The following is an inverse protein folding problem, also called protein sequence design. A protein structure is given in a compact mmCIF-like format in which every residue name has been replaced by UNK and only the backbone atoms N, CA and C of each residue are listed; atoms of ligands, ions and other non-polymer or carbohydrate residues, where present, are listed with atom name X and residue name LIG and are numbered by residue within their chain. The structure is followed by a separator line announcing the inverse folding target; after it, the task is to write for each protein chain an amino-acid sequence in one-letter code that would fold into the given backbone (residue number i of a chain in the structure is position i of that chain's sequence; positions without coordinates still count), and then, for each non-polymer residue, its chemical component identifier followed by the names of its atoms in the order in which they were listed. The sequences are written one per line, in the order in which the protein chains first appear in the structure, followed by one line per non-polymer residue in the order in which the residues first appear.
data_IF_340654547609
#
_entry.id   IF_340654547609
#
_cell.length_a   1.000
_cell.length_b   1.000
_cell.length_c   1.000
_cell.angle_alpha   90.00
_cell.angle_beta   90.00
_cell.angle_gamma   90.00
#
_symmetry.space_group_name_H-M   'P 1'
#
loop_
_entity.id
_entity.type
_entity.pdbx_description
1 polymer ?
#
# COMPACT_ATOMS: atom_id res chain seq x y z
N UNK A 1 13.25 1.69 -14.51
CA UNK A 1 12.01 3.22 -13.78
C UNK A 1 11.38 2.93 -13.20
N UNK A 2 11.30 4.49 -12.60
CA UNK A 2 10.83 4.44 -11.13
C UNK A 2 9.15 4.45 -11.80
N UNK A 3 8.03 3.92 -11.69
CA UNK A 3 6.88 3.25 -11.62
C UNK A 3 6.08 4.84 -10.51
N UNK A 4 5.50 5.60 -11.41
CA UNK A 4 4.39 6.48 -10.71
C UNK A 4 3.13 6.04 -11.00
N UNK A 5 1.76 7.16 -10.65
CA UNK A 5 0.28 6.92 -11.22
C UNK A 5 0.11 7.02 -12.45
N UNK A 6 1.39 8.03 -12.99
CA UNK A 6 0.75 8.53 -14.43
C UNK A 6 1.36 6.94 -15.30
N UNK A 7 2.47 6.59 -15.09
CA UNK A 7 3.19 5.22 -15.45
C UNK A 7 2.03 3.88 -15.67
N UNK A 8 1.51 3.94 -14.85
CA UNK A 8 0.31 2.72 -14.09
C UNK A 8 -0.87 3.07 -15.04
N UNK A 9 -1.48 4.37 -15.36
CA UNK A 9 -2.22 4.45 -15.72
C UNK A 9 -2.22 4.70 -17.36
N UNK A 10 -0.98 4.94 -17.58
CA UNK A 10 -0.82 4.87 -19.15
C UNK A 10 -0.45 3.17 -19.61
N UNK A 11 -0.42 2.39 -18.80
CA UNK A 11 0.01 1.38 -19.14
C UNK A 11 -1.04 0.35 -19.27
N UNK A 12 -2.85 0.93 -18.42
CA UNK A 12 -3.69 0.44 -18.78
C UNK A 12 -4.13 0.94 -20.09
N UNK A 13 -3.90 2.38 -20.27
CA UNK A 13 -4.43 2.91 -21.58
C UNK A 13 -4.13 2.03 -22.73
N UNK A 14 -2.25 2.00 -22.96
CA UNK A 14 -1.47 1.16 -23.59
C UNK A 14 -2.37 -0.84 -23.79
N UNK A 15 -2.95 -1.07 -23.07
CA UNK A 15 -3.39 -2.62 -22.84
C UNK A 15 -2.29 -3.16 -22.14
N UNK A 16 -1.28 -2.86 -21.50
CA UNK A 16 -0.44 -3.74 -20.98
C UNK A 16 -0.67 -4.51 -19.24
N UNK A 17 -0.24 -5.05 -19.47
CA UNK A 17 -0.58 -6.10 -17.84
C UNK A 17 0.04 -5.49 -16.76
N UNK A 18 -0.59 -4.92 -15.51
CA UNK A 18 0.00 -4.39 -14.38
C UNK A 18 0.12 -5.44 -13.88
N UNK A 19 1.72 -5.65 -13.24
CA UNK A 19 2.14 -6.25 -12.41
C UNK A 19 2.07 -5.78 -10.87
N UNK A 20 1.06 -6.67 -9.57
CA UNK A 20 1.02 -6.14 -8.34
C UNK A 20 1.43 -7.04 -7.52
N UNK A 21 2.08 -7.27 -6.76
CA UNK A 21 1.98 -7.70 -5.73
C UNK A 21 2.67 -7.23 -3.99
N UNK A 22 2.37 -8.50 -2.60
CA UNK A 22 2.31 -7.53 -1.78
C UNK A 22 3.57 -7.86 -1.01
N UNK A 23 4.32 -6.93 -0.03
CA UNK A 23 5.41 -6.85 0.69
C UNK A 23 5.19 -6.42 1.80
N UNK A 24 6.17 -7.08 2.80
CA UNK A 24 5.75 -6.48 4.10
C UNK A 24 7.01 -6.00 5.05
N UNK A 25 8.04 -6.08 4.33
CA UNK A 25 9.62 -6.34 4.54
C UNK A 25 10.28 -5.74 3.94
N UNK A 26 12.11 -5.21 4.02
CA UNK A 26 12.66 -4.82 3.29
C UNK A 26 13.03 -5.67 2.24
N UNK A 27 13.70 -6.65 2.49
CA UNK A 27 14.37 -7.83 1.77
C UNK A 27 13.05 -7.92 0.16
N UNK A 28 12.03 -8.42 0.72
CA UNK A 28 10.90 -8.77 -0.11
C UNK A 28 10.81 -7.69 -1.10
N UNK A 29 10.63 -6.45 -0.32
CA UNK A 29 10.51 -5.20 -1.52
C UNK A 29 11.82 -5.28 -2.37
N UNK A 30 12.90 -5.51 -2.16
CA UNK A 30 14.02 -5.62 -2.98
C UNK A 30 14.15 -6.42 -3.69
N UNK A 31 13.68 -7.31 -3.32
CA UNK A 31 13.30 -8.77 -4.41
C UNK A 31 12.32 -8.45 -5.47
N UNK A 32 11.39 -7.63 -5.12
CA UNK A 32 10.35 -7.31 -5.98
C UNK A 32 10.58 -6.44 -7.45
N UNK A 33 11.42 -5.28 -6.32
CA UNK A 33 12.49 -4.34 -7.54
C UNK A 33 13.26 -5.04 -8.35
N UNK A 34 14.00 -5.90 -8.10
CA UNK A 34 14.65 -6.44 -8.96
C UNK A 34 13.97 -7.71 -10.03
N UNK A 35 12.62 -7.74 -9.64
CA UNK A 35 11.95 -8.70 -11.00
C UNK A 35 11.21 -7.51 -11.33
N UNK A 36 11.21 -5.98 -11.19
CA UNK A 36 10.45 -5.21 -11.83
C UNK A 36 8.93 -5.14 -11.95
N UNK A 37 8.65 -5.82 -10.54
CA UNK A 37 6.79 -5.42 -10.11
C UNK A 37 6.40 -4.40 -10.63
N UNK A 38 5.54 -3.73 -10.86
CA UNK A 38 4.67 -2.33 -11.29
C UNK A 38 4.45 -1.95 -9.73
N UNK A 39 4.15 -2.36 -9.00
CA UNK A 39 3.19 -2.11 -7.95
C UNK A 39 3.46 -3.06 -6.62
N UNK A 40 4.01 -2.53 -5.38
CA UNK A 40 4.23 -3.31 -4.22
C UNK A 40 3.01 -2.48 -3.62
N UNK A 41 2.18 -3.75 -3.24
CA UNK A 41 1.22 -3.36 -1.74
C UNK A 41 1.32 -3.45 -0.15
N UNK A 42 1.33 -2.73 0.93
CA UNK A 42 1.43 -3.12 1.58
C UNK A 42 0.40 -3.30 2.51
N UNK A 43 -0.64 -4.71 2.49
CA UNK A 43 -1.98 -4.63 2.90
C UNK A 43 -2.32 -4.78 4.05
N UNK A 44 -3.70 -5.05 4.25
CA UNK A 44 -4.23 -5.31 5.74
C UNK A 44 -3.95 -7.14 6.16
N UNK A 45 -3.81 -7.65 4.78
CA UNK A 45 -3.80 -8.75 4.64
C UNK A 45 -2.50 -9.18 5.78
N UNK A 46 -1.44 -8.29 5.72
CA UNK A 46 -0.39 -8.42 7.11
C UNK A 46 -0.29 -8.80 8.27
N UNK A 47 -1.93 -8.69 8.91
CA UNK A 47 -2.31 -9.03 10.35
C UNK A 47 -2.82 -10.55 10.43
N UNK A 48 -2.80 -11.36 9.16
CA UNK A 48 -3.22 -12.70 8.83
C UNK A 48 -1.78 -13.48 8.38
N UNK A 49 -1.39 -12.95 7.77
CA UNK A 49 0.21 -13.58 6.96
C UNK A 49 1.57 -13.43 8.13
N UNK A 50 1.43 -11.93 8.58
CA UNK A 50 2.76 -11.61 9.00
C UNK A 50 2.37 -11.86 10.38
N UNK A 51 1.32 -11.35 11.15
CA UNK A 51 1.06 -11.24 12.47
C UNK A 51 0.37 -12.18 13.23
N UNK A 52 -0.07 -12.83 12.44
CA UNK A 52 -0.92 -14.36 12.58
C UNK A 52 -2.44 -14.34 13.62
N UNK A 53 -3.10 -12.80 13.08
CA UNK A 53 -4.01 -12.18 13.37
C UNK A 53 -5.54 -13.29 12.34
N UNK A 54 -6.60 -13.54 13.25
CA UNK A 54 -7.46 -14.57 13.15
C UNK A 54 -7.96 -13.63 11.64
N UNK A 55 -8.61 -12.16 11.19
CA UNK A 55 -8.33 -11.36 10.53
C UNK A 55 -8.09 -10.04 10.32
N UNK A 56 -7.97 -9.64 9.36
CA UNK A 56 -7.67 -8.11 8.87
C UNK A 56 -8.11 -7.24 10.08
N UNK A 57 -9.52 -7.65 10.79
CA UNK A 57 -9.94 -5.84 11.82
C UNK A 57 -8.69 -5.91 12.88
N UNK A 58 -8.34 -6.50 13.21
CA UNK A 58 -7.27 -5.81 13.82
C UNK A 58 -5.85 -5.54 13.78
N UNK A 59 -5.95 -5.14 12.64
CA UNK A 59 -4.45 -4.40 11.98
C UNK A 59 -4.70 -3.34 12.18
N UNK A 60 -3.86 -2.21 13.02
CA UNK A 60 -3.73 -0.83 13.70
C UNK A 60 -3.39 0.14 12.21
N UNK A 61 -3.37 1.17 12.24
CA UNK A 61 -2.63 2.02 11.55
C UNK A 61 -1.10 1.80 11.81
N UNK A 62 -0.57 1.86 12.89
CA UNK A 62 0.70 1.43 13.42
C UNK A 62 1.42 0.64 12.57
N UNK A 63 0.50 -0.68 12.61
CA UNK A 63 0.99 -2.09 12.20
C UNK A 63 1.04 -1.53 10.25
N UNK A 64 0.87 -0.67 9.54
CA UNK A 64 0.59 -0.57 8.38
C UNK A 64 1.59 0.79 8.07
N UNK A 65 1.95 1.36 8.99
CA UNK A 65 2.76 2.55 8.96
C UNK A 65 4.18 1.92 9.40
N UNK A 66 4.70 1.11 10.06
CA UNK A 66 5.61 0.12 10.45
C UNK A 66 6.09 -0.81 9.61
N UNK A 67 5.53 -1.76 8.23
CA UNK A 67 5.65 -2.32 7.54
C UNK A 67 5.90 -1.25 6.34
N UNK A 68 5.15 -0.63 6.39
CA UNK A 68 5.13 0.59 4.60
C UNK A 68 6.74 0.89 4.83
N UNK A 69 6.82 1.54 6.29
CA UNK A 69 8.16 1.93 5.94
C UNK A 69 9.44 1.20 5.71
N UNK A 70 9.56 0.16 6.18
CA UNK A 70 10.18 -1.06 6.19
C UNK A 70 10.45 -1.35 4.30
N UNK A 71 9.46 -1.40 3.90
CA UNK A 71 8.86 -1.89 2.65
C UNK A 71 9.87 -0.66 1.80
N UNK A 72 9.11 0.96 2.07
CA UNK A 72 9.78 2.10 1.23
C UNK A 72 10.80 2.04 1.53
N UNK A 73 12.04 1.46 2.37
CA UNK A 73 13.22 1.49 2.40
C UNK A 73 13.78 0.67 1.92
N UNK A 74 13.43 -0.47 1.10
CA UNK A 74 13.99 -1.21 -0.23
C UNK A 74 12.88 -1.27 -1.10
N UNK A 75 12.36 -0.37 -1.45
CA UNK A 75 11.26 -0.12 -2.72
C UNK A 75 11.96 1.11 -3.68
N UNK A 76 12.43 0.78 -4.87
CA UNK A 76 13.15 2.64 -5.61
C UNK A 76 12.63 2.26 -6.95
N UNK A 77 11.68 1.27 -7.44
CA UNK A 77 11.27 1.63 -8.72
C UNK A 77 9.50 1.15 -8.71
N UNK A 78 9.20 0.23 -8.06
CA UNK A 78 7.53 0.02 -7.95
C UNK A 78 6.94 1.10 -7.26
N UNK A 79 5.61 1.50 -7.86
CA UNK A 79 4.54 2.03 -7.01
C UNK A 79 4.28 2.05 -5.80
N UNK A 80 4.52 2.60 -4.77
CA UNK A 80 4.05 1.84 -3.16
C UNK A 80 3.10 2.09 -2.89
N UNK A 81 1.69 1.28 -2.60
CA UNK A 81 0.52 1.40 -2.33
C UNK A 81 0.53 0.86 -1.07
N UNK A 82 -0.31 1.78 0.29
CA UNK A 82 -1.05 0.95 1.46
C UNK A 82 -1.84 1.35 1.48
N UNK A 83 -2.40 0.19 2.24
CA UNK A 83 -4.00 0.30 2.76
C UNK A 83 -4.16 0.97 4.11
N UNK A 84 -5.54 1.52 4.04
CA UNK A 84 -5.85 1.75 4.97
C UNK A 84 -6.69 0.94 5.61
N UNK A 85 -6.10 0.60 6.85
CA UNK A 85 -7.28 -0.37 7.86
C UNK A 85 -8.42 -0.08 8.30
N UNK A 86 -9.34 -1.70 8.71
CA UNK A 86 -10.70 -1.69 9.39
C UNK A 86 -10.78 -0.04 10.62
N UNK A 87 -11.76 0.47 10.34
CA UNK A 87 -11.73 1.76 11.21
C UNK A 87 -11.00 2.91 11.19
N UNK A 88 -10.14 2.97 9.93
CA UNK A 88 -8.90 4.12 9.85
C UNK A 88 -9.84 5.12 9.00
N UNK A 89 -10.93 5.13 8.18
CA UNK A 89 -11.40 5.73 7.24
C UNK A 89 -12.81 6.22 7.66
N UNK A 90 -13.47 6.22 8.63
CA UNK A 90 -14.79 6.13 8.99
C UNK A 90 -15.35 7.89 9.42
N UNK A 91 -14.60 8.95 8.67
CA UNK A 91 -14.76 10.11 8.75
C UNK A 91 -13.85 10.61 7.20
N UNK A 92 -13.70 11.57 6.75
CA UNK A 92 -13.08 12.00 5.70
C UNK A 92 -12.01 13.22 6.55
N UNK A 93 -12.09 13.38 7.50
CA UNK A 93 -10.92 13.79 8.24
C UNK A 93 -10.32 12.91 8.40
N UNK A 94 -10.74 11.62 9.39
CA UNK A 94 -9.91 10.79 9.90
C UNK A 94 -8.89 9.72 8.26
N UNK A 95 -9.63 9.68 7.68
CA UNK A 95 -9.18 9.32 6.54
C UNK A 95 -8.09 9.82 5.73
N UNK A 96 -8.32 11.46 5.54
CA UNK A 96 -6.96 12.22 5.24
C UNK A 96 -5.57 12.23 6.22
N UNK A 97 -6.34 12.12 7.42
CA UNK A 97 -4.91 12.12 8.57
C UNK A 97 -4.53 11.01 8.81
N UNK A 98 -5.13 9.74 8.23
CA UNK A 98 -4.35 8.51 7.84
C UNK A 98 -3.59 8.30 6.95
N UNK A 99 -3.80 9.13 6.07
CA UNK A 99 -3.34 8.71 4.73
C UNK A 99 -2.16 9.50 4.44
N UNK A 100 -2.11 10.40 5.13
CA UNK A 100 -0.96 11.40 5.42
C UNK A 100 0.32 10.33 6.12
N UNK A 101 -0.61 9.51 7.29
CA UNK A 101 0.54 9.47 7.48
C UNK A 101 1.46 8.22 7.19
N UNK A 102 0.44 7.56 5.92
CA UNK A 102 1.33 6.60 4.91
C UNK A 102 2.17 7.16 3.85
N UNK A 103 1.53 8.32 3.60
CA UNK A 103 2.40 9.27 2.52
C UNK A 103 3.96 9.64 3.56
N UNK A 104 3.81 10.22 4.54
CA UNK A 104 5.46 10.13 5.47
C UNK A 104 5.81 8.91 5.70
N UNK A 105 5.38 7.42 5.76
CA UNK A 105 6.13 6.17 5.94
C UNK A 105 6.42 6.01 4.40
N UNK A 106 6.58 6.55 3.09
CA UNK A 106 6.74 6.47 1.94
C UNK A 106 5.68 5.83 1.12
N UNK A 107 4.32 5.37 1.42
CA UNK A 107 3.60 5.48 0.57
C UNK A 107 3.47 6.07 -0.73
N UNK A 108 3.17 5.98 -1.51
CA UNK A 108 3.12 7.00 -2.90
C UNK A 108 1.58 7.02 -2.78
N UNK A 109 0.62 5.76 -2.96
CA UNK A 109 -0.81 6.35 -3.04
C UNK A 109 -1.42 5.18 -2.25
N UNK A 110 -2.55 5.18 -1.84
CA UNK A 110 -3.61 4.76 -0.54
C UNK A 110 -4.51 4.11 -0.92
N UNK A 111 -4.76 3.25 -0.59
CA UNK A 111 -6.26 2.10 -0.82
C UNK A 111 -7.30 1.83 0.59
N UNK A 112 -8.45 2.20 0.43
CA UNK A 112 -9.24 1.58 0.88
C UNK A 112 -10.41 0.55 0.45
N UNK A 113 -11.42 0.24 1.34
CA UNK A 113 -12.37 -0.58 0.85
C UNK A 113 -13.66 -0.31 1.01
N UNK A 114 -14.56 -0.35 -0.02
CA UNK A 114 -15.82 0.15 0.73
C UNK A 114 -15.96 1.47 -0.34
N UNK A 115 -17.09 1.91 -0.48
CA UNK A 115 -17.41 3.28 -1.13
C UNK A 115 -17.99 3.73 0.17
N UNK A 116 -18.01 5.06 0.87
CA UNK A 116 -18.34 6.01 1.88
C UNK A 116 -18.77 7.19 1.22
N UNK A 117 -19.85 7.85 0.62
CA UNK A 117 -20.27 9.10 0.24
C UNK A 117 -19.45 10.11 0.65
N UNK A 118 -18.80 10.16 2.45
CA UNK A 118 -17.95 11.03 2.43
C UNK A 118 -16.79 11.01 2.65
N UNK A 119 -16.17 9.69 1.89
CA UNK A 119 -14.41 9.34 2.20
C UNK A 119 -14.17 9.81 0.29
N UNK A 120 -15.26 9.84 -0.57
CA UNK A 120 -15.16 9.76 -2.31
C UNK A 120 -14.91 11.24 -2.53
#
# INVERSE_FOLDING_TARGET
MKRTIETIQGMKAAGRKIVALTAYDYPTARILNQAEVDIILVGDTLGMVVLGYESTVSVTMDDIVHHTRAVARGNRTCLLVADLPYRSYTSTDLAIANAQRLFEAGAEAVKFEGCHPEIT
#
